data_IF_584297986624
#
_entry.id   IF_584297986624
#
_cell.length_a   1.000
_cell.length_b   1.000
_cell.length_c   1.000
_cell.angle_alpha   90.00
_cell.angle_beta   90.00
_cell.angle_gamma   90.00
#
_symmetry.space_group_name_H-M   'P 1'
#
loop_
_entity.id
_entity.type
_entity.pdbx_description
1 polymer ?
#
# COMPACT_ATOMS: atom_id res chain seq x y z
N UNK A 1 0.58 4.14 -17.41
CA UNK A 1 1.66 3.46 -17.49
C UNK A 1 1.17 1.64 -18.95
N UNK A 2 1.78 1.74 -19.82
CA UNK A 2 1.94 1.06 -20.58
C UNK A 2 2.22 -0.38 -20.67
N UNK A 3 1.22 -1.07 -20.49
CA UNK A 3 1.88 -2.41 -19.87
C UNK A 3 2.77 -3.54 -20.85
N UNK A 4 3.32 -4.43 -20.79
CA UNK A 4 3.90 -5.68 -21.90
C UNK A 4 2.63 -6.46 -21.72
N UNK A 5 1.92 -6.44 -21.11
CA UNK A 5 0.85 -7.94 -21.58
C UNK A 5 0.20 -7.17 -22.93
N UNK A 6 0.17 -8.82 -23.92
CA UNK A 6 -1.00 -8.49 -25.34
C UNK A 6 0.09 -8.03 -26.06
N UNK A 7 1.65 -7.50 -26.00
CA UNK A 7 2.62 -7.03 -26.95
C UNK A 7 3.55 -7.85 -27.23
N UNK A 8 3.88 -9.17 -26.21
CA UNK A 8 5.08 -10.08 -25.84
C UNK A 8 4.25 -11.94 -25.90
N UNK A 9 5.06 -12.35 -25.93
CA UNK A 9 4.59 -13.68 -25.15
C UNK A 9 4.31 -13.56 -23.91
N UNK A 10 3.55 -14.02 -23.37
CA UNK A 10 4.17 -14.28 -21.61
C UNK A 10 5.26 -14.77 -21.17
N UNK A 11 5.43 -16.33 -22.48
CA UNK A 11 6.36 -16.72 -21.65
C UNK A 11 8.00 -16.43 -21.29
N UNK A 12 8.09 -15.45 -22.49
CA UNK A 12 9.55 -14.56 -22.31
C UNK A 12 9.37 -13.73 -21.21
N UNK A 13 7.76 -12.67 -21.56
CA UNK A 13 7.92 -11.70 -19.77
C UNK A 13 7.95 -12.15 -18.56
N UNK A 14 7.75 -13.63 -19.07
CA UNK A 14 7.80 -14.38 -17.33
C UNK A 14 9.66 -14.62 -17.00
N UNK A 15 10.12 -14.60 -17.90
CA UNK A 15 11.26 -15.31 -18.31
C UNK A 15 12.50 -14.30 -18.00
N UNK A 16 12.13 -13.36 -18.68
CA UNK A 16 12.51 -11.79 -18.22
C UNK A 16 12.64 -11.10 -16.94
N UNK A 17 10.99 -11.68 -16.45
CA UNK A 17 11.06 -11.39 -14.72
C UNK A 17 11.34 -12.13 -14.03
N UNK A 18 11.85 -12.70 -13.92
CA UNK A 18 12.59 -14.33 -13.54
C UNK A 18 11.38 -14.72 -12.69
N UNK A 19 10.05 -14.66 -13.03
CA UNK A 19 8.42 -15.18 -12.21
C UNK A 19 7.98 -16.58 -12.60
N UNK A 20 8.07 -17.27 -11.95
CA UNK A 20 7.22 -18.89 -12.53
C UNK A 20 5.90 -18.64 -12.64
N UNK A 21 5.41 -19.77 -13.61
CA UNK A 21 3.95 -19.21 -14.53
C UNK A 21 2.86 -19.76 -13.17
N UNK A 22 3.50 -20.50 -11.82
CA UNK A 22 2.47 -21.02 -11.23
C UNK A 22 2.34 -19.40 -10.24
N UNK A 23 3.40 -18.57 -9.98
CA UNK A 23 3.24 -17.39 -8.90
C UNK A 23 2.31 -16.26 -9.93
N UNK A 24 2.55 -15.94 -11.28
CA UNK A 24 1.80 -15.33 -12.42
C UNK A 24 0.33 -16.00 -12.00
N UNK A 25 0.38 -16.84 -12.41
CA UNK A 25 -1.88 -17.13 -12.46
C UNK A 25 -1.98 -17.60 -10.49
N UNK A 26 -1.44 -17.48 -9.57
CA UNK A 26 -1.53 -17.12 -8.17
C UNK A 26 -2.32 -15.76 -8.14
N UNK A 27 -1.20 -14.86 -8.27
CA UNK A 27 -1.24 -13.25 -8.18
C UNK A 27 -2.32 -13.13 -9.17
N UNK A 28 -2.56 -13.22 -10.26
CA UNK A 28 -4.04 -13.07 -11.09
C UNK A 28 -5.29 -13.30 -10.23
N UNK A 29 -5.28 -14.67 -9.84
CA UNK A 29 -6.47 -15.56 -9.12
C UNK A 29 -6.33 -14.80 -7.93
N UNK A 30 -5.31 -14.47 -6.94
CA UNK A 30 -5.70 -13.63 -5.67
C UNK A 30 -5.07 -12.09 -5.88
N UNK A 31 -5.87 -11.10 -6.14
CA UNK A 31 -5.70 -9.91 -6.75
C UNK A 31 -5.40 -9.29 -5.33
N UNK A 32 -4.22 -8.47 -4.87
CA UNK A 32 -3.92 -8.74 -3.37
C UNK A 32 -5.00 -7.51 -2.80
N UNK A 33 -5.84 -7.19 -1.71
CA UNK A 33 -7.17 -6.73 -1.53
C UNK A 33 -5.80 -5.11 -1.06
N UNK A 34 -6.90 -4.30 -0.52
CA UNK A 34 -5.65 -3.13 0.40
C UNK A 34 -6.41 -3.35 1.18
N UNK A 35 -5.41 -3.19 2.54
CA UNK A 35 -5.13 -3.07 4.15
C UNK A 35 -6.40 -1.91 4.41
N UNK A 36 -7.33 -2.49 5.13
CA UNK A 36 -8.38 -1.50 5.86
C UNK A 36 -8.84 -0.02 5.03
N UNK A 37 -9.16 -0.32 3.53
CA UNK A 37 -9.68 0.55 2.98
C UNK A 37 -10.77 1.89 3.36
N UNK A 38 -11.20 1.39 4.49
CA UNK A 38 -12.46 2.48 4.79
C UNK A 38 -11.54 3.54 6.02
N UNK A 39 -10.18 2.93 6.48
CA UNK A 39 -9.45 4.21 6.71
C UNK A 39 -8.70 5.24 6.01
N UNK A 40 -8.66 5.06 4.80
CA UNK A 40 -7.63 5.80 4.06
C UNK A 40 -7.54 6.77 3.96
N UNK A 41 -8.69 7.50 3.74
CA UNK A 41 -9.46 8.59 3.65
C UNK A 41 -8.77 9.56 5.03
N UNK A 42 -9.18 9.25 6.21
CA UNK A 42 -9.22 9.85 7.21
C UNK A 42 -7.43 9.43 7.82
N UNK A 43 -6.57 8.72 7.21
CA UNK A 43 -5.15 8.28 7.27
C UNK A 43 -4.74 9.47 6.28
N UNK A 44 -5.12 9.71 5.38
CA UNK A 44 -4.48 10.71 4.24
C UNK A 44 -4.72 12.39 5.06
N UNK A 45 -6.30 12.51 5.42
CA UNK A 45 -6.64 13.46 6.06
C UNK A 45 -5.63 13.87 7.47
N UNK A 46 -5.24 13.25 8.42
CA UNK A 46 -4.34 13.20 9.35
C UNK A 46 -2.89 12.95 9.04
N UNK A 47 -2.26 12.74 7.78
CA UNK A 47 -1.04 12.54 7.17
C UNK A 47 -1.35 14.39 6.60
N UNK A 48 -1.93 15.00 5.73
CA UNK A 48 -1.51 16.31 5.37
C UNK A 48 -1.83 17.72 6.90
N UNK A 49 -2.16 17.05 7.57
CA UNK A 49 -2.35 17.88 9.01
C UNK A 49 -0.88 18.68 8.96
N UNK A 50 0.49 17.85 8.51
CA UNK A 50 1.55 18.20 8.65
C UNK A 50 2.10 18.95 7.56
N UNK A 51 3.37 19.65 7.67
CA UNK A 51 4.17 20.07 5.97
C UNK A 51 5.14 18.68 5.37
N UNK A 52 5.60 18.38 6.65
CA UNK A 52 6.67 16.95 6.29
C UNK A 52 5.66 15.20 5.99
N UNK A 53 4.57 15.53 6.43
CA UNK A 53 3.54 14.49 6.55
C UNK A 53 3.93 13.86 7.98
N UNK A 54 2.73 12.89 8.88
CA UNK A 54 3.13 12.46 10.25
C UNK A 54 2.92 11.28 10.02
N UNK A 55 4.04 10.61 10.90
CA UNK A 55 4.30 9.30 11.29
C UNK A 55 3.28 8.35 10.82
N UNK A 56 3.47 7.08 10.71
CA UNK A 56 2.63 6.28 10.72
C UNK A 56 2.03 6.00 12.64
N UNK A 57 2.75 5.85 14.07
CA UNK A 57 2.79 6.24 14.89
C UNK A 57 1.55 7.27 15.17
N UNK A 58 1.82 8.53 14.47
CA UNK A 58 0.87 9.54 14.95
C UNK A 58 -0.06 9.23 14.32
N UNK A 59 -0.45 8.73 13.12
CA UNK A 59 -1.74 8.26 12.69
C UNK A 59 -2.53 7.62 13.03
N UNK A 60 -1.50 6.20 13.95
CA UNK A 60 -2.43 5.16 14.44
C UNK A 60 -2.92 5.85 15.83
N UNK A 61 -2.11 6.77 16.07
CA UNK A 61 -2.51 7.70 17.60
C UNK A 61 -4.24 8.16 17.49
N UNK A 62 -4.21 9.29 16.10
CA UNK A 62 -5.21 10.08 15.94
C UNK A 62 -6.48 9.07 15.11
N UNK A 63 -6.32 7.46 14.52
CA UNK A 63 -7.32 7.21 13.83
C UNK A 63 -7.22 6.27 15.27
N UNK A 64 -7.23 5.94 16.66
CA UNK A 64 -7.71 5.26 17.48
C UNK A 64 -8.56 6.49 18.32
N UNK A 65 -7.95 7.61 18.56
CA UNK A 65 -8.73 8.76 19.06
C UNK A 65 -9.57 9.14 18.40
N UNK A 66 -9.80 9.42 17.07
CA UNK A 66 -10.86 10.27 16.57
C UNK A 66 -11.85 9.10 15.65
N UNK A 67 -11.20 7.82 15.17
CA UNK A 67 -12.29 7.26 14.97
C UNK A 67 -12.83 6.11 15.83
N UNK A 68 -12.24 5.95 16.92
CA UNK A 68 -12.39 4.79 17.86
C UNK A 68 -11.73 3.00 17.02
N UNK A 69 -10.71 3.32 16.21
CA UNK A 69 -10.41 2.13 15.13
C UNK A 69 -9.57 1.73 15.90
N UNK A 70 -9.40 0.44 16.65
CA UNK A 70 -8.78 -0.38 17.07
C UNK A 70 -7.75 -1.16 15.96
N UNK A 71 -6.46 -0.72 16.00
CA UNK A 71 -5.47 -0.62 14.80
C UNK A 71 -4.05 -1.00 14.96
N UNK A 72 -3.14 -1.74 14.89
CA UNK A 72 -1.65 -2.08 15.09
C UNK A 72 -0.75 -0.55 13.99
N UNK A 73 0.08 -0.05 15.07
CA UNK A 73 0.72 0.50 14.33
C UNK A 73 1.46 0.07 13.10
N UNK A 74 1.93 -0.74 13.02
CA UNK A 74 2.52 -1.66 11.85
C UNK A 74 1.17 -1.73 10.63
N UNK A 75 -0.09 -1.98 11.06
CA UNK A 75 -0.99 -1.94 9.48
C UNK A 75 -1.01 -0.59 9.20
N UNK A 76 -1.01 0.56 9.71
CA UNK A 76 -0.93 2.00 9.58
C UNK A 76 0.32 2.40 8.91
N UNK A 77 1.54 1.35 8.83
CA UNK A 77 2.48 1.17 8.32
C UNK A 77 2.60 0.49 6.42
N UNK A 78 1.45 -0.65 6.99
CA UNK A 78 1.39 -1.31 5.83
C UNK A 78 0.48 -0.42 4.53
N UNK A 79 -0.56 0.07 5.49
CA UNK A 79 -1.68 1.23 4.71
C UNK A 79 -0.75 2.29 4.01
N UNK A 80 -0.30 3.11 5.26
CA UNK A 80 0.12 4.28 4.01
C UNK A 80 1.54 3.89 3.23
N UNK A 81 2.42 2.61 2.95
CA UNK A 81 3.06 2.04 1.73
C UNK A 81 2.19 1.86 1.21
N UNK A 82 0.81 1.44 0.66
CA UNK A 82 0.01 1.04 -0.15
C UNK A 82 -0.80 2.45 -0.59
N UNK A 83 -0.59 3.37 0.18
CA UNK A 83 -0.82 4.69 -0.71
C UNK A 83 -0.10 5.19 -1.25
N UNK A 84 1.35 5.32 -1.34
CA UNK A 84 2.44 5.69 -1.40
C UNK A 84 2.88 6.82 -0.41
N UNK A 85 2.43 6.73 0.85
CA UNK A 85 2.97 8.24 1.99
C UNK A 85 3.55 7.75 2.85
N UNK A 86 4.76 8.87 2.86
CA UNK A 86 5.62 8.10 4.03
C UNK A 86 5.78 9.55 4.88
N UNK A 87 6.12 9.90 6.11
CA UNK A 87 7.10 11.00 6.72
C UNK A 87 8.33 11.61 6.38
N UNK A 88 9.17 12.53 5.69
CA UNK A 88 9.52 13.19 5.36
C UNK A 88 10.98 13.57 6.76
N UNK A 89 10.67 13.44 8.02
CA UNK A 89 11.37 13.94 8.77
C UNK A 89 12.73 12.77 9.19
N UNK A 90 12.55 11.31 8.91
CA UNK A 90 13.35 10.49 9.07
C UNK A 90 14.23 10.11 7.41
N UNK A 91 15.21 10.59 6.81
CA UNK A 91 15.67 9.62 5.83
C UNK A 91 17.41 10.67 6.73
#
# INVERSE_FOLDING_TARGET
MSGLSGRYPLSDLLEAARLPRSSYYYALAHPKAPTRPELWEAAAEIFSRTPNGCGHRQIAMSLRAEQGAVIADKTVLKMMREMGISCGIRR
#
